data_IF_364205966389
#
_entry.id   IF_364205966389
#
_cell.length_a   1.000
_cell.length_b   1.000
_cell.length_c   1.000
_cell.angle_alpha   90.00
_cell.angle_beta   90.00
_cell.angle_gamma   90.00
#
_symmetry.space_group_name_H-M   'P 1'
#
loop_
_entity.id
_entity.type
_entity.pdbx_description
1 polymer ?
#
# COMPACT_ATOMS: atom_id res chain seq x y z
N UNK A 1 4.75 -13.69 7.12
CA UNK A 1 5.32 -14.52 6.12
C UNK A 1 5.39 -13.75 4.69
N UNK A 2 6.15 -14.73 3.63
CA UNK A 2 6.41 -13.71 1.98
C UNK A 2 4.95 -13.78 1.32
N UNK A 3 5.52 -12.77 0.78
CA UNK A 3 3.63 -12.68 -0.15
C UNK A 3 4.00 -14.06 -1.14
N UNK A 4 4.98 -14.58 -1.81
CA UNK A 4 5.36 -15.09 -2.49
C UNK A 4 5.07 -17.10 -1.96
N UNK A 5 5.33 -17.16 -0.57
CA UNK A 5 4.87 -18.04 0.07
C UNK A 5 3.51 -18.01 -0.18
N UNK A 6 2.92 -16.94 0.72
CA UNK A 6 1.70 -16.99 0.30
C UNK A 6 0.81 -17.09 -0.71
N UNK A 7 1.07 -16.75 -1.99
CA UNK A 7 0.79 -16.59 -3.27
C UNK A 7 0.95 -18.33 -3.83
N UNK A 8 1.80 -19.15 -3.30
CA UNK A 8 2.12 -20.33 -4.12
C UNK A 8 1.41 -21.91 -3.24
N UNK A 9 1.58 -21.34 -1.81
CA UNK A 9 1.06 -22.30 -0.84
C UNK A 9 -0.52 -22.11 -0.58
N UNK A 10 -0.86 -21.17 -0.37
CA UNK A 10 -2.35 -20.59 -0.50
C UNK A 10 -3.17 -20.26 -1.60
N UNK A 11 -3.32 -19.08 -2.00
CA UNK A 11 -3.86 -18.72 -3.30
C UNK A 11 -3.84 -19.60 -4.69
N UNK A 12 -2.64 -20.14 -4.98
CA UNK A 12 -2.95 -20.78 -6.47
C UNK A 12 -3.80 -22.19 -6.29
N UNK A 13 -3.47 -22.92 -5.30
CA UNK A 13 -4.08 -24.01 -4.71
C UNK A 13 -5.73 -23.77 -4.63
N UNK A 14 -5.88 -22.61 -4.24
CA UNK A 14 -7.16 -22.62 -2.77
C UNK A 14 -7.93 -21.94 -3.67
N UNK A 15 -7.51 -20.62 -4.38
CA UNK A 15 -8.22 -19.42 -5.01
C UNK A 15 -8.40 -19.77 -6.28
N UNK A 16 -7.31 -20.34 -7.00
CA UNK A 16 -7.19 -20.65 -8.23
C UNK A 16 -7.49 -19.25 -9.63
N UNK A 17 -6.38 -18.39 -9.16
CA UNK A 17 -6.94 -17.24 -9.70
C UNK A 17 -6.86 -16.99 -11.13
N UNK A 18 -7.59 -16.46 -11.99
CA UNK A 18 -7.49 -16.62 -13.49
C UNK A 18 -6.11 -16.78 -14.34
N UNK A 19 -6.36 -17.12 -15.50
CA UNK A 19 -5.03 -17.28 -16.12
C UNK A 19 -4.58 -15.65 -16.32
N UNK A 20 -3.41 -15.38 -16.16
CA UNK A 20 -3.00 -14.00 -16.42
C UNK A 20 -3.61 -13.06 -15.52
N UNK A 21 -3.67 -12.96 -14.41
CA UNK A 21 -3.88 -12.52 -13.38
C UNK A 21 -2.53 -12.18 -13.02
N UNK A 22 -2.59 -10.28 -13.53
CA UNK A 22 -0.90 -9.94 -13.22
C UNK A 22 -1.04 -8.83 -12.19
N UNK A 23 -2.37 -8.20 -11.69
CA UNK A 23 -2.77 -7.46 -10.81
C UNK A 23 -3.31 -7.92 -9.57
N UNK A 24 -3.00 -7.25 -8.58
CA UNK A 24 -3.48 -7.79 -7.07
C UNK A 24 -3.98 -6.39 -6.37
N UNK A 25 -5.56 -6.56 -6.08
CA UNK A 25 -6.00 -5.41 -5.43
C UNK A 25 -6.22 -5.55 -4.06
N UNK A 26 -5.52 -5.08 -3.29
CA UNK A 26 -5.47 -4.72 -1.34
C UNK A 26 -6.45 -4.00 -0.81
N UNK A 27 -7.42 -4.33 -0.32
CA UNK A 27 -8.84 -3.40 0.17
C UNK A 27 -8.35 -3.86 1.77
N UNK A 28 -8.56 -2.10 2.88
CA UNK A 28 -8.71 -2.46 4.01
C UNK A 28 -10.10 -2.08 5.02
N UNK A 29 -10.11 -2.57 5.96
CA UNK A 29 -11.43 -2.11 6.19
C UNK A 29 -12.02 -0.66 6.29
N UNK A 30 -10.97 0.62 6.32
CA UNK A 30 -11.37 1.61 6.63
C UNK A 30 -12.10 2.29 4.94
N UNK A 31 -11.70 0.94 3.82
CA UNK A 31 -12.16 1.58 2.59
C UNK A 31 -10.86 1.84 1.81
N UNK A 32 -9.99 1.80 2.27
CA UNK A 32 -8.45 2.07 1.11
C UNK A 32 -8.78 0.89 0.63
N UNK A 33 -8.32 0.97 -0.13
CA UNK A 33 -7.42 0.03 -1.78
C UNK A 33 -6.10 0.52 -2.03
N UNK A 34 -5.66 -0.69 -2.40
CA UNK A 34 -4.64 -0.41 -3.57
C UNK A 34 -4.36 -1.14 -4.43
N UNK A 35 -3.62 -1.08 -5.68
CA UNK A 35 -3.58 -1.92 -7.04
C UNK A 35 -1.76 -2.32 -7.48
N UNK A 36 -1.67 -2.98 -6.72
CA UNK A 36 0.12 -3.79 -7.16
C UNK A 36 -0.10 -4.59 -8.42
N UNK A 37 1.33 -4.93 -8.81
CA UNK A 37 1.57 -5.80 -9.75
C UNK A 37 1.77 -7.49 -9.05
N UNK A 38 1.43 -8.19 -9.47
CA UNK A 38 2.31 -9.66 -9.04
C UNK A 38 3.50 -9.49 -9.14
N UNK A 39 4.21 -9.75 -10.18
CA UNK A 39 5.60 -9.90 -10.19
C UNK A 39 5.83 -8.66 -9.39
N UNK A 40 5.70 -7.66 -8.69
CA UNK A 40 6.82 -7.13 -7.43
C UNK A 40 6.30 -7.23 -6.17
N UNK A 41 5.00 -7.58 -6.11
CA UNK A 41 4.41 -8.49 -5.13
C UNK A 41 5.51 -9.98 -4.49
N UNK A 42 5.32 -10.64 -5.60
CA UNK A 42 6.50 -11.92 -5.78
C UNK A 42 8.00 -11.63 -5.34
N UNK A 43 8.71 -10.25 -5.03
CA UNK A 43 9.65 -10.51 -4.62
C UNK A 43 9.84 -10.84 -3.39
N UNK A 44 10.81 -11.80 -2.87
CA UNK A 44 11.79 -12.33 -1.51
C UNK A 44 11.42 -11.46 -0.06
N UNK A 45 11.01 -9.77 -0.27
CA UNK A 45 11.02 -8.59 0.78
C UNK A 45 9.80 -8.97 1.11
N UNK A 46 8.58 -8.77 0.06
CA UNK A 46 7.47 -8.60 0.28
C UNK A 46 6.53 -9.31 1.08
N UNK A 47 6.46 -8.71 2.17
CA UNK A 47 5.87 -9.40 3.82
C UNK A 47 3.93 -9.25 3.56
N UNK A 48 3.40 -10.20 4.02
CA UNK A 48 2.18 -10.51 4.66
C UNK A 48 2.34 -10.37 6.08
N UNK A 49 2.58 -9.24 7.08
CA UNK A 49 2.67 -9.31 8.77
C UNK A 49 1.65 -9.14 9.76
N UNK A 50 2.04 -9.58 10.05
CA UNK A 50 0.93 -9.57 11.52
C UNK A 50 1.67 -9.50 12.95
N UNK A 51 2.75 -9.08 12.66
CA UNK A 51 3.71 -8.51 14.31
C UNK A 51 4.71 -8.04 13.76
N UNK A 52 5.35 -7.70 14.61
CA UNK A 52 6.61 -6.79 14.42
C UNK A 52 7.82 -7.33 15.44
N UNK A 53 8.97 -7.48 15.86
CA UNK A 53 9.49 -7.99 16.47
C UNK A 53 8.87 -9.81 17.42
N UNK A 54 8.61 -9.35 18.82
CA UNK A 54 8.29 -10.94 19.53
C UNK A 54 6.65 -10.43 19.73
N UNK A 55 5.90 -9.39 19.22
CA UNK A 55 5.20 -9.05 19.43
C UNK A 55 3.65 -8.63 18.38
N UNK A 56 2.06 -8.81 18.79
CA UNK A 56 1.42 -8.83 17.20
C UNK A 56 1.48 -7.33 17.07
N UNK A 57 0.86 -7.15 15.64
CA UNK A 57 0.64 -5.57 15.56
C UNK A 57 -0.35 -4.35 16.41
N UNK A 58 0.22 -4.05 16.80
CA UNK A 58 -1.36 -2.81 17.36
C UNK A 58 -1.94 -2.40 16.08
N UNK A 59 -2.81 -1.63 16.59
CA UNK A 59 -4.06 -1.19 15.96
C UNK A 59 -3.20 0.16 14.73
N UNK A 60 -2.54 0.91 15.24
CA UNK A 60 -1.79 1.78 14.63
C UNK A 60 -0.89 1.30 13.66
N UNK A 61 -0.44 0.26 13.75
CA UNK A 61 0.95 -0.53 12.59
C UNK A 61 0.12 -1.29 11.61
N UNK A 62 -1.52 -1.25 11.94
CA UNK A 62 -2.56 -1.99 10.93
C UNK A 62 -2.52 -3.49 11.06
N UNK A 63 -2.87 -3.69 12.54
CA UNK A 63 -3.44 -4.66 13.01
C UNK A 63 -4.82 -4.97 12.22
N UNK A 64 -5.44 -6.82 11.91
CA UNK A 64 -4.33 -7.63 12.34
C UNK A 64 -3.61 -7.88 11.00
N UNK A 65 -3.35 -7.55 10.31
CA UNK A 65 -2.45 -7.84 9.08
C UNK A 65 -2.26 -6.76 8.26
N UNK A 66 -1.03 -6.78 7.75
CA UNK A 66 -0.84 -5.59 7.36
C UNK A 66 -0.04 -6.36 5.49
N UNK A 67 0.36 -5.55 4.65
CA UNK A 67 1.26 -5.13 3.71
C UNK A 67 2.31 -4.73 3.78
N UNK A 68 3.65 -5.14 3.66
CA UNK A 68 4.85 -5.13 3.53
C UNK A 68 5.47 -4.63 2.35
N UNK A 69 6.38 -4.08 1.72
CA UNK A 69 6.86 -3.98 0.45
C UNK A 69 7.83 -2.50 0.56
N UNK A 70 8.86 -2.67 0.76
CA UNK A 70 9.98 -2.10 0.86
C UNK A 70 10.29 -1.53 -0.12
N UNK A 71 10.45 -1.81 -1.21
CA UNK A 71 10.59 -1.27 -2.73
C UNK A 71 9.90 -0.03 -3.17
N UNK A 72 8.65 -0.34 -2.39
CA UNK A 72 7.13 0.90 -2.77
C UNK A 72 7.22 1.57 -1.48
N UNK A 73 6.52 2.91 -1.91
CA UNK A 73 6.14 3.89 -1.43
C UNK A 73 5.14 3.29 -0.15
N UNK A 74 5.23 4.38 0.97
CA UNK A 74 4.26 3.73 2.09
C UNK A 74 2.75 3.60 1.64
N UNK A 75 2.75 4.24 0.73
CA UNK A 75 1.02 4.07 0.80
C UNK A 75 0.53 2.84 0.10
N UNK A 76 1.67 2.49 -0.63
CA UNK A 76 1.50 1.16 -1.22
C UNK A 76 1.07 -0.08 -0.15
N UNK A 77 1.61 0.10 0.92
CA UNK A 77 2.19 -0.73 2.11
C UNK A 77 0.32 -0.75 2.59
N UNK A 78 -0.70 -1.45 2.25
CA UNK A 78 -2.12 -1.65 2.43
C UNK A 78 -2.04 -1.83 4.30
N UNK A 79 -2.51 -1.25 5.35
CA UNK A 79 -3.13 -1.56 6.71
C UNK A 79 -4.59 -2.10 6.72
N UNK A 80 -4.50 -2.60 8.09
CA UNK A 80 -6.43 -3.33 8.12
C UNK A 80 -6.06 -4.20 6.80
N UNK A 81 -5.97 -5.37 6.57
CA UNK A 81 -6.24 -5.91 5.34
C UNK A 81 -7.36 -6.54 5.33
N UNK A 82 -8.32 -6.36 4.43
CA UNK A 82 -9.98 -6.74 4.71
C UNK A 82 -9.85 -7.56 3.59
N UNK A 83 -9.16 -7.71 2.47
CA UNK A 83 -9.59 -8.29 1.07
C UNK A 83 -8.37 -8.53 0.24
N UNK A 84 -7.55 -9.60 -0.53
CA UNK A 84 -6.77 -9.49 -1.16
C UNK A 84 -7.11 -10.03 -2.78
N UNK A 85 -7.75 -9.63 -3.70
CA UNK A 85 -8.35 -9.88 -5.18
C UNK A 85 -7.16 -10.18 -6.35
N UNK A 86 -7.28 -10.61 -6.73
CA UNK A 86 -6.50 -11.19 -8.26
C UNK A 86 -6.97 -10.67 -9.55
N UNK A 87 -6.37 -9.67 -9.88
CA UNK A 87 -6.89 -9.33 -10.98
C UNK A 87 -6.04 -9.33 -12.09
N UNK A 88 -6.85 -9.58 -13.86
CA UNK A 88 -5.89 -9.58 -14.96
C UNK A 88 -5.86 -8.32 -15.71
N UNK A 89 -6.64 -6.97 -15.04
CA UNK A 89 -6.35 -5.86 -15.74
C UNK A 89 -6.78 -4.69 -14.32
N UNK A 90 -6.32 -3.38 -14.18
CA UNK A 90 -6.53 -2.65 -13.60
C UNK A 90 -7.51 -1.55 -13.91
N UNK A 91 -8.08 -1.87 -15.29
CA UNK A 91 -8.71 -0.69 -16.30
C UNK A 91 -10.02 -0.47 -14.85
N UNK A 92 -10.95 -1.46 -13.99
CA UNK A 92 -11.76 -0.69 -13.56
C UNK A 92 -11.41 -0.44 -11.60
N UNK A 93 -10.07 -0.31 -11.80
CA UNK A 93 -9.92 -0.12 -10.11
C UNK A 93 -9.77 1.55 -9.89
N UNK A 94 -10.38 2.19 -9.34
CA UNK A 94 -10.12 3.29 -8.56
C UNK A 94 -9.17 3.50 -7.45
N UNK A 95 -8.94 4.95 -7.19
CA UNK A 95 -7.80 5.19 -6.05
C UNK A 95 -8.80 5.79 -5.25
N UNK A 96 -9.13 5.28 -4.09
CA UNK A 96 -10.16 5.66 -3.00
C UNK A 96 -10.22 7.26 -2.74
N UNK A 97 -11.24 7.79 -2.57
CA UNK A 97 -11.29 8.88 -2.01
C UNK A 97 -10.77 9.13 -0.85
N UNK A 98 -10.03 10.12 -0.70
CA UNK A 98 -10.26 11.90 -1.06
C UNK A 98 -8.92 12.06 -2.28
N UNK A 99 -8.09 10.97 -2.40
CA UNK A 99 -7.18 11.39 -3.44
C UNK A 99 -7.59 10.42 -4.93
N UNK A 100 -6.81 11.77 -5.36
CA UNK A 100 -7.24 12.05 -7.03
C UNK A 100 -6.10 10.34 -7.90
N UNK A 101 -7.23 9.76 -8.94
CA UNK A 101 -6.46 8.64 -9.69
C UNK A 101 -4.68 9.05 -9.89
N UNK A 102 -4.69 10.68 -10.44
CA UNK A 102 -3.61 10.91 -10.72
C UNK A 102 -2.14 10.23 -9.75
N UNK A 103 -2.95 10.51 -8.55
CA UNK A 103 -1.57 10.25 -7.45
C UNK A 103 -1.07 8.91 -7.76
N UNK A 104 -1.91 7.62 -8.22
CA UNK A 104 -2.10 6.30 -7.83
C UNK A 104 -0.82 5.87 -9.40
N UNK A 105 0.46 5.72 -8.53
CA UNK A 105 1.37 5.24 -9.94
C UNK A 105 1.32 3.87 -9.92
N UNK A 106 1.10 2.80 -10.79
CA UNK A 106 0.74 1.54 -11.21
C UNK A 106 1.87 0.62 -10.52
N UNK A 107 2.81 1.21 -10.67
CA UNK A 107 3.99 0.85 -9.49
C UNK A 107 3.81 1.31 -8.31
N UNK A 108 5.04 2.41 -8.54
CA UNK A 108 5.17 3.15 -6.92
C UNK A 108 6.59 2.79 -6.04
N UNK A 109 7.80 2.01 -6.92
CA UNK A 109 9.02 2.35 -6.40
C UNK A 109 9.53 3.44 -6.13
N UNK A 110 10.29 2.98 -4.67
CA UNK A 110 11.14 4.35 -4.13
C UNK A 110 12.22 4.71 -5.28
N UNK A 111 13.00 3.51 -5.56
CA UNK A 111 14.31 4.04 -6.34
C UNK A 111 14.14 4.61 -7.35
N UNK A 112 13.35 4.58 -8.28
CA UNK A 112 12.68 5.61 -9.33
C UNK A 112 12.40 6.78 -9.22
N UNK A 113 11.99 6.95 -7.99
CA UNK A 113 10.93 8.46 -7.52
C UNK A 113 9.53 8.03 -8.69
N UNK A 114 8.45 6.98 -8.11
CA UNK A 114 7.60 7.01 -9.13
C UNK A 114 6.26 7.28 -8.33
N UNK A 115 5.85 8.64 -8.03
CA UNK A 115 5.50 9.43 -7.62
C UNK A 115 4.44 9.71 -7.66
N UNK A 116 3.81 10.07 -9.11
CA UNK A 116 2.71 10.42 -9.47
C UNK A 116 2.79 9.54 -11.49
N UNK A 117 2.09 9.46 -11.92
CA UNK A 117 1.76 8.34 -13.01
C UNK A 117 2.25 9.57 -14.17
N UNK A 118 1.62 10.91 -14.59
CA UNK A 118 1.63 11.79 -15.73
C UNK A 118 2.07 12.71 -15.34
N UNK A 119 2.85 13.65 -13.98
CA UNK A 119 3.40 14.23 -13.26
C UNK A 119 5.08 14.33 -13.14
N UNK A 120 5.54 14.87 -14.38
CA UNK A 120 7.43 15.08 -13.88
C UNK A 120 8.22 15.17 -12.52
N UNK A 121 8.62 14.65 -12.33
CA UNK A 121 9.48 14.60 -10.66
C UNK A 121 9.87 15.62 -10.52
N UNK A 122 9.89 16.44 -11.73
CA UNK A 122 10.37 17.90 -10.79
C UNK A 122 9.63 18.90 -9.75
N UNK A 123 8.41 18.71 -10.86
CA UNK A 123 7.62 19.71 -10.67
C UNK A 123 6.81 19.10 -9.68
N UNK A 124 6.71 18.18 -8.79
CA UNK A 124 5.84 17.54 -8.31
C UNK A 124 6.98 17.83 -6.95
N UNK A 125 8.54 17.87 -6.81
CA UNK A 125 9.55 18.09 -6.06
C UNK A 125 8.98 19.79 -5.33
N UNK A 126 8.56 21.05 -6.15
CA UNK A 126 8.74 22.06 -5.95
C UNK A 126 7.10 22.25 -5.14
N UNK A 127 6.40 21.72 -5.79
CA UNK A 127 4.68 21.43 -5.18
C UNK A 127 4.65 20.46 -3.51
N UNK A 128 5.27 19.91 -3.38
CA UNK A 128 5.49 19.00 -2.22
C UNK A 128 6.88 20.34 -0.85
N UNK A 129 7.47 20.20 -1.83
CA UNK A 129 8.68 21.21 -0.57
C UNK A 129 7.45 22.43 0.15
N UNK A 130 6.55 23.09 -0.63
CA UNK A 130 5.73 24.37 -0.33
C UNK A 130 4.93 23.77 0.41
N UNK A 131 4.44 22.61 0.15
CA UNK A 131 3.54 21.89 0.78
C UNK A 131 3.62 21.41 2.42
N UNK A 132 4.85 20.51 2.74
CA UNK A 132 5.23 19.68 3.54
C UNK A 132 5.54 20.62 4.84
N UNK A 133 5.43 21.99 5.04
CA UNK A 133 5.65 22.54 5.92
C UNK A 133 4.28 22.89 6.93
N UNK A 134 3.20 22.58 6.01
CA UNK A 134 1.87 22.96 6.65
C UNK A 134 1.33 21.59 7.30
N UNK A 135 2.01 20.80 6.13
CA UNK A 135 0.77 19.27 7.01
C UNK A 135 1.65 18.35 7.83
N UNK A 136 2.97 18.70 7.83
CA UNK A 136 3.95 18.31 8.90
C UNK A 136 3.71 18.96 10.43
N UNK A 137 3.15 20.12 10.41
CA UNK A 137 2.58 20.75 11.99
C UNK A 137 1.07 20.26 12.12
N UNK A 138 0.32 20.32 11.14
CA UNK A 138 -1.19 19.44 11.10
C UNK A 138 -1.01 18.09 11.61
N UNK A 139 0.03 16.75 10.81
CA UNK A 139 0.31 16.03 11.90
C UNK A 139 0.79 15.61 13.07
N UNK A 140 1.55 16.47 13.23
CA UNK A 140 2.11 16.60 14.58
C UNK A 140 1.12 17.04 15.84
N UNK A 141 -0.17 18.37 15.36
CA UNK A 141 -0.96 18.68 16.28
C UNK A 141 -1.99 17.03 16.39
N UNK A 142 -2.36 16.53 15.21
CA UNK A 142 -3.39 15.66 15.62
C UNK A 142 -2.39 14.37 16.41
N UNK A 143 -1.35 13.84 16.34
CA UNK A 143 -0.62 13.38 16.92
C UNK A 143 -0.54 13.50 18.53
N UNK A 144 -0.18 14.56 18.92
CA UNK A 144 -0.06 15.04 19.92
C UNK A 144 -1.26 14.97 20.63
N UNK A 145 -2.51 15.47 19.98
CA UNK A 145 -4.04 15.50 20.65
C UNK A 145 -4.30 13.51 20.90
N UNK A 146 -4.04 12.70 20.28
CA UNK A 146 -4.04 11.22 19.92
C UNK A 146 -3.51 10.84 21.08
N UNK A 147 -2.14 11.00 21.40
CA UNK A 147 -1.65 10.89 22.46
C UNK A 147 -2.06 11.07 24.15
N UNK A 148 -2.54 12.73 24.17
CA UNK A 148 -3.06 13.20 25.29
C UNK A 148 -4.78 12.38 25.43
N UNK A 149 -5.03 11.92 24.76
CA UNK A 149 -6.60 11.32 24.93
C UNK A 149 -6.31 10.31 25.04
N UNK A 150 -4.87 9.20 24.76
CA UNK A 150 -5.16 7.80 26.05
C UNK A 150 -4.52 8.32 27.44
#
# INVERSE_FOLDING_TARGET
>A
MRFSDFYHRLVVPLAQPLDGATFVVFRAQDGYACCMRLCDLLADDVLLADGIGDGGLGIEHGAPLRLVAPAHYGYKNVKHLAAIEFWKDRRNYRFPFPYPDLMDHPRGRVAFEERARYVPAWLIRIVYRALMPGARRKMRKALEHYRDGL
#
